data_IF_529037464989
#
_entry.id   IF_529037464989
#
_cell.length_a   1.000
_cell.length_b   1.000
_cell.length_c   1.000
_cell.angle_alpha   90.00
_cell.angle_beta   90.00
_cell.angle_gamma   90.00
#
_symmetry.space_group_name_H-M   'P 1'
#
loop_
_entity.id
_entity.type
_entity.pdbx_description
1 polymer ?
#
# COMPACT_ATOMS: atom_id res chain seq x y z
N UNK A 1 -26.65 -76.86 25.89
CA UNK A 1 -26.21 -75.15 26.42
C UNK A 1 -25.57 -74.21 25.38
N UNK A 2 -26.93 -73.52 24.97
CA UNK A 2 -25.96 -72.35 23.83
C UNK A 2 -26.32 -71.47 24.60
N UNK A 3 -25.04 -70.33 24.15
CA UNK A 3 -24.71 -68.96 24.79
C UNK A 3 -26.07 -67.65 24.38
N UNK A 4 -26.22 -66.98 24.87
CA UNK A 4 -27.12 -65.75 24.80
C UNK A 4 -26.43 -64.66 23.91
N UNK A 5 -27.05 -63.99 23.00
CA UNK A 5 -26.72 -63.26 21.94
C UNK A 5 -26.29 -62.00 22.93
N UNK A 6 -25.49 -60.65 22.71
CA UNK A 6 -25.45 -59.71 23.43
C UNK A 6 -26.43 -58.66 23.45
N UNK A 7 -26.87 -57.72 23.89
CA UNK A 7 -27.87 -56.87 23.84
C UNK A 7 -27.65 -55.58 22.77
N UNK A 8 -28.30 -55.68 22.17
CA UNK A 8 -27.89 -53.99 21.42
C UNK A 8 -28.85 -52.94 22.11
N UNK A 9 -28.04 -52.16 22.53
CA UNK A 9 -27.97 -50.72 23.22
C UNK A 9 -28.16 -49.95 21.74
N UNK A 10 -29.58 -49.38 21.99
CA UNK A 10 -30.50 -48.56 21.12
C UNK A 10 -29.50 -46.98 21.11
N UNK A 11 -28.83 -46.89 20.13
CA UNK A 11 -28.91 -45.25 19.88
C UNK A 11 -29.47 -44.68 19.60
N UNK A 12 -29.98 -43.78 20.62
CA UNK A 12 -31.13 -42.25 20.37
C UNK A 12 -30.83 -41.62 19.09
N UNK A 13 -31.45 -41.45 18.50
CA UNK A 13 -31.60 -40.69 16.88
C UNK A 13 -31.10 -39.28 17.88
N UNK A 14 -29.99 -39.03 17.33
CA UNK A 14 -29.84 -37.31 17.59
C UNK A 14 -30.54 -36.25 17.07
N UNK A 15 -31.30 -35.12 17.95
CA UNK A 15 -32.09 -34.22 17.53
C UNK A 15 -31.93 -33.34 16.36
N UNK A 16 -32.93 -34.17 15.06
CA UNK A 16 -32.62 -33.25 13.67
C UNK A 16 -33.14 -31.92 14.22
N UNK A 17 -32.31 -31.13 14.95
CA UNK A 17 -32.50 -29.60 15.43
C UNK A 17 -33.51 -28.87 14.18
N UNK A 18 -34.47 -28.32 14.19
CA UNK A 18 -35.42 -27.34 13.86
C UNK A 18 -34.58 -26.32 12.76
N UNK A 19 -34.31 -26.02 11.51
CA UNK A 19 -33.92 -24.83 10.72
C UNK A 19 -34.46 -23.17 11.96
N UNK A 20 -33.82 -22.85 11.95
CA UNK A 20 -34.44 -21.81 13.15
C UNK A 20 -34.12 -20.65 12.05
N UNK A 21 -35.29 -20.17 11.66
CA UNK A 21 -35.38 -18.54 10.58
C UNK A 21 -34.15 -18.16 11.42
N UNK A 22 -33.03 -17.29 10.19
CA UNK A 22 -31.91 -16.54 10.33
C UNK A 22 -32.32 -15.17 11.00
N UNK A 23 -31.91 -15.45 12.41
CA UNK A 23 -31.74 -13.84 13.03
C UNK A 23 -30.82 -13.12 12.31
N UNK A 24 -30.81 -12.03 11.39
CA UNK A 24 -29.56 -11.46 10.96
C UNK A 24 -29.44 -10.42 12.42
N UNK A 25 -28.04 -10.96 12.96
CA UNK A 25 -27.72 -10.36 14.08
C UNK A 25 -26.33 -9.34 12.96
N UNK A 26 -26.50 -7.88 13.20
CA UNK A 26 -25.62 -7.03 12.23
C UNK A 26 -23.87 -6.92 13.13
N UNK A 27 -23.86 -7.25 14.22
CA UNK A 27 -23.28 -6.84 15.41
C UNK A 27 -22.58 -7.77 16.67
N UNK A 28 -21.52 -8.09 16.99
CA UNK A 28 -21.73 -9.39 17.78
C UNK A 28 -19.92 -9.12 18.75
N UNK A 29 -19.81 -9.98 19.23
CA UNK A 29 -19.07 -10.31 20.07
C UNK A 29 -18.02 -11.65 19.95
N UNK A 30 -16.82 -12.00 19.27
CA UNK A 30 -16.33 -13.13 19.11
C UNK A 30 -15.18 -13.15 20.51
N UNK A 31 -15.62 -14.40 21.04
CA UNK A 31 -14.99 -14.11 22.53
C UNK A 31 -13.46 -15.32 21.45
N UNK A 32 -12.26 -15.48 21.83
CA UNK A 32 -11.37 -16.26 21.98
C UNK A 32 -10.78 -16.80 22.81
N UNK A 33 -10.98 -18.33 23.31
CA UNK A 33 -10.04 -18.26 24.72
C UNK A 33 -9.29 -19.58 24.21
N UNK A 34 -7.84 -19.11 24.31
CA UNK A 34 -6.74 -20.06 23.89
C UNK A 34 -6.36 -20.51 25.33
N UNK A 35 -5.74 -22.00 25.46
CA UNK A 35 -5.31 -22.52 26.10
C UNK A 35 -4.12 -23.51 25.78
N UNK A 36 -3.17 -23.87 26.33
CA UNK A 36 -2.32 -24.83 25.70
C UNK A 36 -2.59 -26.04 24.79
N UNK A 37 -3.67 -26.46 25.54
CA UNK A 37 -4.16 -27.78 25.29
C UNK A 37 -4.96 -27.40 23.97
N UNK A 38 -5.99 -26.51 23.70
CA UNK A 38 -7.27 -26.27 22.86
C UNK A 38 -7.23 -24.76 22.81
N UNK A 39 -8.04 -24.58 21.72
CA UNK A 39 -8.68 -23.23 21.35
C UNK A 39 -9.98 -22.99 21.34
N UNK A 40 -10.56 -22.03 21.99
CA UNK A 40 -11.91 -22.29 22.21
C UNK A 40 -13.01 -20.74 21.23
N UNK A 41 -13.80 -20.97 20.40
CA UNK A 41 -13.62 -19.86 19.22
C UNK A 41 -15.12 -19.36 19.78
N UNK A 42 -15.98 -18.63 20.32
CA UNK A 42 -17.34 -18.24 20.77
C UNK A 42 -17.89 -17.35 20.13
N UNK A 43 -19.05 -17.04 19.47
CA UNK A 43 -19.37 -15.75 18.81
C UNK A 43 -20.79 -15.35 19.13
N UNK A 44 -21.11 -14.50 20.07
CA UNK A 44 -21.99 -13.89 20.77
C UNK A 44 -22.72 -12.72 20.05
N UNK A 45 -24.13 -12.40 20.09
CA UNK A 45 -24.96 -11.05 20.44
C UNK A 45 -23.99 -10.14 21.57
N UNK A 46 -24.54 -8.90 21.39
CA UNK A 46 -24.30 -7.71 21.95
C UNK A 46 -24.66 -7.90 23.30
N UNK A 47 -25.90 -8.68 23.61
CA UNK A 47 -26.16 -9.39 24.99
C UNK A 47 -25.58 -10.57 25.61
N UNK A 48 -24.49 -10.92 24.58
CA UNK A 48 -24.10 -12.27 25.05
C UNK A 48 -24.66 -13.82 25.01
N UNK A 49 -25.80 -13.59 24.27
CA UNK A 49 -26.13 -14.75 23.79
C UNK A 49 -25.01 -15.88 22.30
N UNK A 50 -24.93 -16.67 22.98
CA UNK A 50 -24.16 -17.80 21.64
C UNK A 50 -24.71 -17.87 20.52
N UNK A 51 -24.56 -17.37 19.48
CA UNK A 51 -24.43 -17.34 18.06
C UNK A 51 -23.78 -18.99 17.38
N UNK A 52 -22.71 -18.71 17.50
CA UNK A 52 -22.11 -20.09 16.86
C UNK A 52 -20.91 -19.96 17.95
N UNK A 53 -20.42 -21.73 18.07
CA UNK A 53 -19.64 -21.85 18.69
C UNK A 53 -18.47 -22.56 18.29
N UNK A 54 -17.26 -22.77 17.96
CA UNK A 54 -16.01 -24.22 17.45
C UNK A 54 -15.20 -23.78 18.54
N UNK A 55 -14.49 -25.48 18.52
CA UNK A 55 -13.28 -25.60 19.11
C UNK A 55 -12.32 -26.63 18.39
N UNK A 56 -11.05 -26.58 18.78
CA UNK A 56 -9.93 -27.18 18.12
C UNK A 56 -10.52 -28.93 18.02
N UNK A 57 -10.92 -29.09 19.33
CA UNK A 57 -11.65 -30.46 19.49
C UNK A 57 -12.78 -30.91 18.65
N UNK A 58 -13.71 -29.91 18.66
CA UNK A 58 -15.00 -30.20 17.65
C UNK A 58 -14.77 -30.29 15.94
N UNK A 59 -13.80 -29.46 15.72
CA UNK A 59 -12.92 -29.50 14.16
C UNK A 59 -12.28 -30.77 14.03
N UNK A 60 -12.07 -31.65 14.74
CA UNK A 60 -11.64 -33.07 14.61
C UNK A 60 -10.00 -33.60 15.08
N UNK A 61 -9.42 -32.23 15.83
CA UNK A 61 -8.41 -32.55 16.50
C UNK A 61 -8.12 -33.32 17.64
N UNK A 62 -7.41 -34.12 17.98
CA UNK A 62 -7.09 -35.41 19.60
C UNK A 62 -5.82 -34.87 19.68
N UNK A 63 -5.88 -35.22 20.79
CA UNK A 63 -4.21 -35.37 21.74
C UNK A 63 -3.70 -34.01 21.33
N UNK A 64 -2.43 -33.50 21.36
CA UNK A 64 -1.37 -32.72 21.39
C UNK A 64 -1.61 -32.00 20.01
N UNK A 65 -2.47 -32.40 18.89
CA UNK A 65 -2.42 -31.24 17.86
C UNK A 65 -3.88 -30.41 17.90
N UNK A 66 -4.72 -30.59 19.33
CA UNK A 66 -5.51 -29.48 19.67
C UNK A 66 -5.12 -28.32 19.71
N UNK A 67 -3.97 -28.27 20.71
CA UNK A 67 -2.97 -27.18 21.03
C UNK A 67 -2.52 -26.66 19.94
N UNK A 68 -2.19 -27.13 18.49
CA UNK A 68 -1.71 -25.91 17.23
C UNK A 68 -2.10 -25.14 17.17
N UNK A 69 -1.20 -24.27 16.59
CA UNK A 69 -2.02 -23.12 15.40
C UNK A 69 -2.84 -23.16 14.70
N UNK A 70 -2.65 -23.87 13.82
CA UNK A 70 -3.29 -24.98 12.57
C UNK A 70 -5.10 -24.92 13.07
N UNK A 71 -4.81 -25.84 14.30
CA UNK A 71 -6.17 -26.36 14.74
C UNK A 71 -7.42 -25.04 15.35
N UNK A 72 -6.73 -24.07 15.68
CA UNK A 72 -7.21 -23.00 16.44
C UNK A 72 -7.54 -21.97 14.60
N UNK A 73 -6.62 -22.13 13.82
CA UNK A 73 -6.84 -21.36 12.84
C UNK A 73 -8.46 -21.82 12.05
N UNK A 74 -8.58 -23.05 12.34
CA UNK A 74 -10.00 -23.79 11.53
C UNK A 74 -10.42 -23.66 12.95
N UNK A 75 -10.42 -23.53 13.59
CA UNK A 75 -11.42 -23.23 14.72
C UNK A 75 -12.57 -22.30 15.02
N UNK A 76 -11.44 -20.33 14.84
CA UNK A 76 -11.68 -19.87 14.10
C UNK A 76 -12.85 -19.80 13.28
N UNK A 77 -12.14 -20.24 11.90
CA UNK A 77 -12.65 -20.24 10.12
C UNK A 77 -13.99 -21.01 10.49
N UNK A 78 -14.49 -21.81 11.32
CA UNK A 78 -15.29 -22.74 10.91
C UNK A 78 -16.74 -21.72 12.32
N UNK A 79 -16.14 -21.04 13.55
CA UNK A 79 -17.08 -20.26 14.02
C UNK A 79 -17.53 -19.19 13.44
N UNK A 80 -16.61 -18.19 12.36
CA UNK A 80 -16.56 -17.08 11.66
C UNK A 80 -17.55 -17.29 10.71
N UNK A 81 -17.79 -19.00 9.77
CA UNK A 81 -18.10 -19.13 8.59
C UNK A 81 -19.79 -19.08 9.28
N UNK A 82 -20.30 -19.82 10.20
CA UNK A 82 -21.90 -19.79 10.26
C UNK A 82 -22.23 -18.90 10.72
N UNK A 83 -21.73 -17.47 11.20
CA UNK A 83 -22.25 -16.30 11.54
C UNK A 83 -22.04 -15.13 10.50
N UNK A 84 -20.88 -15.41 9.06
CA UNK A 84 -21.24 -14.86 7.75
C UNK A 84 -22.17 -15.12 7.16
N UNK A 85 -22.62 -16.61 7.35
CA UNK A 85 -24.30 -17.40 6.77
C UNK A 85 -25.36 -16.70 7.44
N UNK A 86 -25.33 -15.89 8.52
CA UNK A 86 -26.45 -15.26 9.44
C UNK A 86 -26.13 -13.67 9.44
N UNK A 87 -25.23 -13.00 8.45
CA UNK A 87 -25.09 -11.94 8.09
C UNK A 87 -24.25 -10.68 9.32
N UNK A 88 -23.62 -11.27 10.02
CA UNK A 88 -23.14 -10.41 11.33
C UNK A 88 -21.84 -9.63 10.78
N UNK A 89 -22.07 -8.32 10.08
CA UNK A 89 -21.29 -7.64 9.77
C UNK A 89 -19.56 -6.88 10.42
N UNK A 90 -19.96 -6.68 11.87
CA UNK A 90 -19.15 -6.24 12.53
C UNK A 90 -18.90 -7.05 13.95
N UNK A 91 -17.79 -7.56 14.44
CA UNK A 91 -17.83 -7.94 15.50
C UNK A 91 -16.26 -7.53 16.28
N UNK A 92 -16.52 -7.41 17.55
CA UNK A 92 -15.64 -7.17 18.53
C UNK A 92 -14.99 -8.31 18.90
N UNK A 93 -13.69 -7.99 19.12
CA UNK A 93 -12.43 -9.56 19.41
C UNK A 93 -11.86 -9.52 20.38
N UNK A 94 -12.80 -10.29 21.77
CA UNK A 94 -12.09 -10.03 22.70
C UNK A 94 -11.47 -11.61 23.13
N UNK A 95 -10.20 -11.31 23.33
CA UNK A 95 -8.91 -12.36 23.60
C UNK A 95 -8.47 -12.95 25.08
N UNK A 96 -8.48 -14.28 25.64
CA UNK A 96 -8.24 -14.57 26.93
C UNK A 96 -7.38 -15.62 26.90
N UNK A 97 -6.76 -15.60 27.60
CA UNK A 97 -5.91 -17.35 28.08
C UNK A 97 -4.10 -16.95 27.23
N UNK A 98 -3.51 -17.89 27.74
CA UNK A 98 -2.30 -18.32 27.20
C UNK A 98 -2.31 -19.61 26.43
N UNK A 99 -1.63 -19.51 25.21
CA UNK A 99 -1.80 -20.37 24.08
C UNK A 99 -0.99 -20.41 22.78
N UNK A 100 -0.47 -20.65 22.37
CA UNK A 100 0.00 -21.00 20.51
C UNK A 100 -0.71 -20.35 19.73
N UNK A 101 -2.25 -20.98 20.30
CA UNK A 101 -3.27 -20.52 19.09
C UNK A 101 -4.11 -19.46 19.61
N UNK A 102 -3.48 -18.34 20.24
CA UNK A 102 -4.27 -17.36 20.23
C UNK A 102 -3.72 -16.33 19.07
N UNK A 103 -2.46 -16.22 18.80
CA UNK A 103 -2.42 -15.03 17.33
C UNK A 103 -2.94 -15.98 15.80
N UNK A 104 -2.78 -17.22 16.37
CA UNK A 104 -3.15 -17.88 15.00
C UNK A 104 -5.21 -18.01 14.51
N UNK A 105 -5.56 -18.02 15.59
CA UNK A 105 -7.40 -17.47 15.60
C UNK A 105 -7.42 -15.92 15.26
N UNK A 106 -6.39 -15.30 15.77
CA UNK A 106 -6.73 -13.45 15.33
C UNK A 106 -6.00 -13.58 14.07
N UNK A 107 -5.33 -14.44 13.49
CA UNK A 107 -4.81 -14.16 12.06
C UNK A 107 -6.28 -14.36 11.66
N UNK A 108 -6.46 -15.64 11.75
CA UNK A 108 -7.95 -16.21 10.95
C UNK A 108 -8.96 -15.58 10.86
N UNK A 109 -9.34 -14.63 11.90
CA UNK A 109 -10.24 -13.73 11.80
C UNK A 109 -9.82 -12.51 11.02
N UNK A 110 -8.48 -12.11 11.43
CA UNK A 110 -8.12 -10.35 10.31
C UNK A 110 -8.05 -11.03 8.66
N UNK A 111 -7.70 -12.61 8.50
CA UNK A 111 -7.78 -12.62 6.90
C UNK A 111 -9.16 -12.53 6.02
N UNK A 112 -10.03 -12.45 6.97
CA UNK A 112 -11.59 -12.53 5.98
C UNK A 112 -11.77 -10.99 6.01
N UNK A 113 -11.82 -10.57 4.79
CA UNK A 113 -12.38 -8.78 4.49
C UNK A 113 -10.95 -7.94 4.55
N UNK A 114 -9.73 -8.64 4.11
CA UNK A 114 -8.85 -7.79 4.11
C UNK A 114 -8.34 -7.64 2.61
N UNK A 115 -9.34 -7.64 1.87
CA UNK A 115 -9.33 -7.64 0.01
C UNK A 115 -10.21 -6.02 0.00
N UNK A 116 -10.96 -6.56 0.91
CA UNK A 116 -12.48 -5.52 0.93
C UNK A 116 -11.79 -3.65 1.23
N UNK A 117 -11.17 -4.20 2.54
CA UNK A 117 -10.64 -2.97 3.50
C UNK A 117 -9.48 -2.43 2.22
N UNK A 118 -8.42 -3.28 1.71
CA UNK A 118 -7.25 -2.90 0.84
C UNK A 118 -7.97 -2.23 -0.79
N UNK A 119 -9.12 -2.69 -1.09
CA UNK A 119 -10.38 -2.41 -1.95
C UNK A 119 -10.51 -0.79 -2.10
N UNK A 120 -11.34 -0.43 -0.85
CA UNK A 120 -11.64 0.78 -0.26
C UNK A 120 -10.48 1.89 -0.40
N UNK A 121 -9.61 1.20 0.62
CA UNK A 121 -8.66 2.33 0.71
C UNK A 121 -7.71 2.55 -0.54
N UNK A 122 -7.58 2.15 -1.45
CA UNK A 122 -6.90 1.61 -2.49
C UNK A 122 -7.50 3.14 -3.61
N UNK A 123 -9.03 2.22 -3.24
CA UNK A 123 -9.95 2.98 -4.65
C UNK A 123 -10.29 4.79 -3.59
N UNK A 124 -9.79 5.08 -2.43
CA UNK A 124 -10.15 6.57 -2.21
C UNK A 124 -8.46 7.19 -1.98
N UNK A 125 -7.59 7.01 -2.11
CA UNK A 125 -6.61 7.37 -2.48
C UNK A 125 -6.24 7.59 -3.74
N UNK A 126 -6.61 6.41 -4.67
CA UNK A 126 -6.11 7.06 -6.83
C UNK A 126 -7.29 7.90 -6.67
N UNK A 127 -8.39 7.88 -6.29
CA UNK A 127 -9.62 9.24 -6.48
C UNK A 127 -8.65 10.95 -5.58
N UNK A 128 -8.60 10.98 -4.51
CA UNK A 128 -8.32 11.85 -3.70
C UNK A 128 -7.00 12.18 -3.46
N UNK A 129 -5.79 11.32 -3.68
CA UNK A 129 -4.30 11.96 -3.08
C UNK A 129 -3.18 11.96 -4.42
N UNK A 130 -3.89 11.25 -5.16
CA UNK A 130 -2.87 11.13 -6.30
C UNK A 130 -2.41 12.47 -7.13
N UNK A 131 -1.26 13.08 -7.48
CA UNK A 131 -0.69 14.08 -7.61
C UNK A 131 -1.46 14.09 -8.81
N UNK A 132 -1.57 15.41 -9.92
CA UNK A 132 -1.67 15.65 -11.16
C UNK A 132 -1.19 16.94 -11.52
N UNK A 133 -0.89 17.13 -12.69
CA UNK A 133 -0.31 18.42 -13.32
C UNK A 133 -1.34 19.00 -14.02
N UNK A 134 -1.81 20.54 -13.94
CA UNK A 134 -2.84 21.32 -14.68
C UNK A 134 -2.05 22.56 -14.83
N UNK A 135 -3.03 23.35 -15.72
CA UNK A 135 -2.65 24.51 -15.50
C UNK A 135 -3.57 25.03 -14.79
N UNK A 136 -2.89 26.28 -13.93
CA UNK A 136 -3.77 27.66 -13.18
C UNK A 136 -4.05 28.92 -13.04
N UNK A 137 -3.42 29.44 -14.00
CA UNK A 137 -3.57 30.62 -14.93
C UNK A 137 -3.20 31.11 -16.13
N UNK A 138 -4.02 31.42 -16.68
CA UNK A 138 -3.65 32.30 -17.87
C UNK A 138 -3.47 33.76 -17.66
N UNK A 139 -2.49 34.56 -18.21
CA UNK A 139 -1.67 35.84 -18.13
C UNK A 139 -1.91 35.99 -19.25
N UNK A 140 -2.68 37.30 -19.70
CA UNK A 140 -2.81 37.99 -21.18
C UNK A 140 -2.82 39.66 -20.87
N UNK A 141 -2.10 40.28 -21.55
CA UNK A 141 -1.92 41.61 -21.67
C UNK A 141 -2.94 42.35 -22.62
N UNK A 142 -3.89 41.11 -23.97
CA UNK A 142 -4.47 41.97 -24.55
C UNK A 142 -6.06 42.05 -24.21
N UNK A 143 -6.10 40.89 -22.97
CA UNK A 143 -7.61 41.00 -22.46
C UNK A 143 -8.14 41.58 -21.21
N UNK A 144 -9.07 42.37 -21.11
CA UNK A 144 -9.79 43.37 -19.99
C UNK A 144 -10.35 42.41 -18.77
N UNK A 145 -11.21 41.13 -19.68
CA UNK A 145 -12.27 40.78 -18.42
C UNK A 145 -12.31 39.49 -18.88
N UNK A 146 -12.61 38.53 -18.47
CA UNK A 146 -12.66 36.95 -18.22
C UNK A 146 -13.89 36.39 -19.41
N UNK A 147 -15.26 37.71 -19.61
CA UNK A 147 -15.95 37.31 -20.83
C UNK A 147 -15.62 38.07 -21.69
N UNK A 148 -14.59 38.99 -22.45
CA UNK A 148 -14.50 39.65 -23.49
C UNK A 148 -14.30 38.75 -24.88
N UNK A 149 -14.61 39.55 -26.00
CA UNK A 149 -14.23 38.82 -26.96
C UNK A 149 -12.72 39.70 -27.40
N UNK A 150 -11.91 38.88 -27.88
CA UNK A 150 -11.25 39.11 -28.28
C UNK A 150 -11.47 39.68 -30.27
N UNK A 151 -11.26 40.75 -30.98
CA UNK A 151 -11.35 40.96 -32.40
C UNK A 151 -10.29 39.97 -32.87
N UNK A 152 -11.03 39.62 -33.97
CA UNK A 152 -10.06 38.50 -35.08
C UNK A 152 -9.87 37.08 -34.24
N UNK A 153 -10.45 36.59 -33.31
CA UNK A 153 -10.82 35.35 -32.98
C UNK A 153 -12.40 35.06 -32.88
N UNK A 154 -12.07 33.06 -32.48
CA UNK A 154 -13.54 33.05 -33.28
C UNK A 154 -14.08 32.96 -31.60
N UNK A 155 -13.22 31.96 -31.08
CA UNK A 155 -13.64 31.84 -29.16
C UNK A 155 -13.79 32.90 -28.58
N UNK A 156 -14.64 32.74 -27.11
CA UNK A 156 -14.69 33.72 -26.16
C UNK A 156 -13.66 33.66 -25.02
N UNK A 157 -12.99 34.44 -24.42
CA UNK A 157 -11.79 34.19 -23.56
C UNK A 157 -12.34 32.88 -22.71
N UNK A 158 -13.38 32.91 -22.07
CA UNK A 158 -13.95 31.87 -21.33
C UNK A 158 -13.51 30.56 -22.08
N UNK A 159 -14.03 30.57 -23.20
CA UNK A 159 -13.86 29.09 -23.76
C UNK A 159 -12.52 28.68 -24.09
N UNK A 160 -11.46 30.09 -24.35
CA UNK A 160 -10.29 29.41 -24.27
C UNK A 160 -9.61 28.70 -22.86
N UNK A 161 -10.33 29.55 -21.87
CA UNK A 161 -9.75 29.31 -20.56
C UNK A 161 -10.59 27.89 -20.25
N UNK A 162 -11.63 27.23 -20.68
CA UNK A 162 -12.44 26.45 -20.91
C UNK A 162 -11.61 24.91 -21.62
N UNK A 163 -11.33 25.41 -22.89
CA UNK A 163 -10.06 24.65 -23.54
C UNK A 163 -8.72 24.46 -23.01
N UNK A 164 -8.38 25.03 -22.06
CA UNK A 164 -7.14 25.27 -21.70
C UNK A 164 -7.16 24.16 -20.52
N UNK A 165 -8.28 24.13 -19.68
CA UNK A 165 -8.87 22.75 -18.70
C UNK A 165 -8.90 21.77 -19.00
N UNK A 166 -8.95 21.75 -19.81
CA UNK A 166 -9.11 20.53 -21.26
C UNK A 166 -7.77 19.37 -21.27
N UNK A 167 -6.87 20.06 -21.75
CA UNK A 167 -5.54 20.10 -21.45
C UNK A 167 -4.54 18.70 -20.46
N UNK A 168 -4.13 17.64 -20.87
CA UNK A 168 -4.05 16.76 -20.31
C UNK A 168 -1.92 16.88 -20.15
N UNK A 169 -1.49 17.41 -18.72
CA UNK A 169 -0.25 17.68 -18.84
C UNK A 169 0.34 16.16 -18.49
N UNK A 170 1.44 15.96 -19.15
CA UNK A 170 2.34 15.23 -17.85
C UNK A 170 3.45 15.68 -17.38
N UNK A 171 4.21 15.39 -16.29
CA UNK A 171 5.22 16.47 -16.19
C UNK A 171 5.50 15.73 -13.87
N UNK A 172 7.12 15.79 -14.24
CA UNK A 172 7.90 15.49 -12.60
C UNK A 172 8.00 16.92 -12.13
N UNK A 173 7.43 17.79 -12.39
CA UNK A 173 7.57 19.37 -11.81
C UNK A 173 7.29 19.42 -10.15
N UNK A 174 8.54 19.78 -9.71
CA UNK A 174 7.95 20.75 -7.91
C UNK A 174 7.88 21.96 -8.24
N UNK A 175 6.65 22.22 -7.59
CA UNK A 175 6.75 23.71 -7.91
C UNK A 175 5.52 24.01 -8.83
N UNK A 176 5.61 25.64 -9.31
CA UNK A 176 4.75 26.41 -10.31
C UNK A 176 6.14 26.48 -11.60
N UNK A 177 5.50 26.04 -13.49
CA UNK A 177 6.36 26.65 -13.88
C UNK A 177 5.90 27.44 -14.98
N UNK A 178 6.22 28.33 -15.83
CA UNK A 178 5.45 29.14 -16.62
C UNK A 178 5.44 28.44 -18.07
N UNK A 179 4.93 28.60 -18.79
CA UNK A 179 4.32 28.20 -20.12
C UNK A 179 4.02 29.46 -21.21
N UNK A 180 4.23 29.18 -22.39
CA UNK A 180 3.74 30.60 -23.15
C UNK A 180 3.45 30.14 -24.57
N UNK A 181 2.04 30.74 -24.75
CA UNK A 181 1.64 30.64 -26.23
C UNK A 181 1.79 31.53 -26.80
N UNK A 182 2.51 31.72 -28.44
CA UNK A 182 2.81 32.69 -28.94
C UNK A 182 2.43 32.06 -30.66
N UNK A 183 1.53 32.75 -30.80
CA UNK A 183 1.11 32.44 -32.48
C UNK A 183 1.01 33.51 -33.10
N UNK A 184 1.20 33.66 -34.57
CA UNK A 184 0.93 34.77 -35.15
C UNK A 184 0.42 34.20 -36.46
N UNK A 185 -0.89 35.02 -36.95
CA UNK A 185 -1.05 34.85 -38.45
C UNK A 185 -2.84 34.51 -37.75
N UNK A 186 -3.76 34.21 -39.30
CA UNK A 186 -5.20 33.23 -39.53
C UNK A 186 -4.50 31.97 -39.21
N UNK A 187 -5.37 31.27 -38.63
CA UNK A 187 -4.95 30.08 -38.06
C UNK A 187 -5.77 29.02 -36.94
N UNK A 188 -5.74 27.50 -36.71
CA UNK A 188 -6.02 26.69 -35.83
C UNK A 188 -4.45 26.70 -34.34
N UNK A 189 -4.81 27.43 -33.27
CA UNK A 189 -3.74 27.37 -31.99
C UNK A 189 -4.58 25.70 -31.53
N UNK A 190 -3.64 24.92 -31.71
CA UNK A 190 -3.70 24.06 -31.02
C UNK A 190 -2.74 23.48 -29.51
N UNK A 191 -2.84 22.53 -29.06
CA UNK A 191 -2.21 22.44 -27.66
C UNK A 191 -0.66 22.02 -28.18
N UNK A 192 -0.17 21.23 -29.35
CA UNK A 192 1.18 21.49 -29.77
C UNK A 192 2.17 23.24 -29.78
N UNK A 193 1.01 24.37 -30.20
CA UNK A 193 1.45 25.23 -30.15
C UNK A 193 1.87 26.26 -28.91
N UNK A 194 2.11 25.24 -27.88
CA UNK A 194 2.48 25.85 -26.11
C UNK A 194 4.17 25.40 -26.49
N UNK A 195 4.91 26.43 -25.86
CA UNK A 195 6.43 26.45 -25.42
C UNK A 195 6.12 25.86 -23.96
N UNK A 196 6.25 24.88 -24.17
CA UNK A 196 6.57 23.66 -22.83
C UNK A 196 8.10 24.02 -22.01
N UNK A 197 8.38 24.10 -20.95
CA UNK A 197 9.48 23.55 -20.42
C UNK A 197 9.78 22.03 -20.49
N UNK A 198 11.22 22.14 -20.89
CA UNK A 198 11.48 20.42 -20.30
C UNK A 198 10.74 19.63 -19.83
N UNK A 199 10.19 19.77 -18.61
CA UNK A 199 9.90 18.80 -17.98
C UNK A 199 8.76 18.82 -17.98
N UNK A 200 7.89 19.23 -18.75
CA UNK A 200 6.54 19.24 -18.90
C UNK A 200 6.12 18.73 -20.69
N UNK A 201 6.22 17.78 -20.83
CA UNK A 201 4.87 16.51 -21.37
C UNK A 201 3.35 16.84 -22.08
N UNK A 202 2.80 16.84 -23.13
CA UNK A 202 1.65 17.15 -23.15
C UNK A 202 1.01 15.65 -23.87
N UNK A 203 -0.22 15.33 -23.37
CA UNK A 203 -0.64 13.53 -23.94
C UNK A 203 -0.93 14.28 -25.28
N UNK A 204 -2.00 15.06 -25.06
CA UNK A 204 -2.84 15.30 -26.22
C UNK A 204 -2.84 16.46 -26.97
N UNK A 205 -1.86 16.29 -28.36
CA UNK A 205 -1.43 17.27 -29.19
C UNK A 205 -2.38 17.77 -29.99
N UNK A 206 -3.25 17.78 -30.31
CA UNK A 206 -4.48 17.93 -31.01
C UNK A 206 -5.57 18.86 -30.49
N UNK A 207 -5.57 18.90 -29.09
CA UNK A 207 -6.50 19.51 -28.38
C UNK A 207 -6.73 21.15 -29.14
N UNK A 208 -7.78 21.51 -29.54
CA UNK A 208 -7.79 22.58 -29.93
C UNK A 208 -8.14 24.03 -28.58
N UNK A 209 -7.65 25.01 -29.10
CA UNK A 209 -7.15 26.27 -28.12
C UNK A 209 -8.32 27.51 -28.19
N UNK A 210 -7.83 27.24 -29.87
CA UNK A 210 -8.69 28.92 -30.50
C UNK A 210 -8.43 28.68 -32.45
N UNK A 211 -8.98 29.32 -32.77
CA UNK A 211 -9.05 29.97 -34.06
C UNK A 211 -8.88 31.29 -34.49
N UNK A 212 -8.10 31.47 -34.94
CA UNK A 212 -7.73 32.87 -35.22
C UNK A 212 -8.23 33.28 -36.85
N UNK A 213 -8.85 33.99 -36.84
CA UNK A 213 -9.66 34.64 -38.15
C UNK A 213 -8.81 35.86 -38.75
N UNK A 214 -7.73 36.42 -38.34
CA UNK A 214 -7.29 38.23 -38.63
C UNK A 214 -5.89 37.37 -38.61
N UNK A 215 -4.75 38.40 -38.73
CA UNK A 215 -3.31 38.25 -38.42
C UNK A 215 -2.90 39.04 -37.02
N UNK A 216 -3.52 38.12 -35.75
CA UNK A 216 -3.38 38.78 -35.03
C UNK A 216 -2.23 38.06 -34.05
N UNK A 217 -1.38 38.69 -33.34
CA UNK A 217 -0.61 38.27 -32.54
C UNK A 217 -1.22 37.74 -31.10
N UNK A 218 -1.32 36.83 -31.16
CA UNK A 218 -1.74 35.90 -29.42
C UNK A 218 -0.95 35.38 -28.61
N UNK A 219 -0.53 36.09 -27.35
CA UNK A 219 0.42 36.01 -26.75
C UNK A 219 -0.54 35.18 -24.97
N UNK A 220 -0.33 34.66 -24.78
CA UNK A 220 -0.99 33.81 -23.21
C UNK A 220 0.48 33.56 -22.76
N UNK A 221 0.62 33.93 -21.38
CA UNK A 221 1.42 33.15 -20.23
C UNK A 221 0.43 32.62 -19.42
N UNK A 222 1.15 30.99 -19.47
CA UNK A 222 0.20 30.23 -18.94
C UNK A 222 1.04 29.71 -17.27
N UNK A 223 0.42 29.68 -16.04
CA UNK A 223 0.98 29.02 -14.93
C UNK A 223 0.61 27.66 -14.75
N UNK A 224 1.78 26.32 -14.94
CA UNK A 224 1.50 25.44 -14.48
C UNK A 224 2.01 24.58 -13.03
N UNK A 225 0.69 24.38 -12.59
CA UNK A 225 1.29 23.53 -10.99
C UNK A 225 0.76 22.41 -11.17
N UNK A 226 1.48 21.48 -10.03
CA UNK A 226 1.57 20.12 -10.18
C UNK A 226 1.30 20.02 -8.46
N UNK A 227 -0.24 19.20 -7.96
CA UNK A 227 -0.91 19.74 -6.86
C UNK A 227 -1.63 18.18 -6.87
N UNK A 228 -2.47 18.83 -5.34
CA UNK A 228 -3.50 17.36 -5.47
C UNK A 228 -5.01 17.68 -5.37
N UNK A 229 -5.66 17.09 -5.64
CA UNK A 229 -7.14 16.79 -5.64
C UNK A 229 -7.86 18.32 -6.66
N UNK A 230 -8.85 19.01 -5.92
CA UNK A 230 -9.41 20.27 -6.66
C UNK A 230 -9.25 21.11 -5.71
N UNK A 231 -9.28 22.22 -6.48
CA UNK A 231 -8.71 23.51 -5.90
C UNK A 231 -9.17 24.19 -6.69
N UNK A 232 -10.33 25.37 -5.60
CA UNK A 232 -11.22 26.34 -6.46
C UNK A 232 -10.14 27.59 -6.20
N UNK A 233 -9.63 28.03 -6.96
CA UNK A 233 -8.94 29.65 -6.67
C UNK A 233 -10.02 30.64 -6.29
N UNK A 234 -10.13 31.12 -5.41
CA UNK A 234 -10.53 32.54 -4.83
C UNK A 234 -9.94 33.78 -6.33
N UNK A 235 -10.79 34.34 -6.93
CA UNK A 235 -10.42 35.82 -7.49
C UNK A 235 -9.32 36.73 -6.73
N UNK A 236 -9.92 36.70 -5.15
CA UNK A 236 -9.57 38.19 -4.48
C UNK A 236 -8.24 37.75 -4.13
N UNK A 237 -7.07 37.09 -4.34
CA UNK A 237 -6.02 36.94 -3.69
C UNK A 237 -4.56 37.20 -4.49
N UNK A 238 -5.43 38.05 -5.61
CA UNK A 238 -3.80 38.21 -6.60
C UNK A 238 -3.97 40.00 -7.05
N UNK A 239 -2.97 40.72 -6.91
CA UNK A 239 -2.93 41.94 -7.29
C UNK A 239 -2.16 42.58 -8.81
N UNK A 240 -2.51 41.19 -9.67
CA UNK A 240 -1.86 41.86 -11.04
C UNK A 240 -3.43 41.60 -11.74
N UNK A 241 -3.72 42.34 -12.33
CA UNK A 241 -5.11 43.21 -12.70
C UNK A 241 -5.33 42.08 -14.22
N UNK A 242 -3.83 41.13 -14.86
CA UNK A 242 -4.16 40.48 -15.78
C UNK A 242 -4.29 39.25 -16.41
N UNK A 243 -4.59 38.54 -14.81
CA UNK A 243 -4.12 37.19 -14.34
C UNK A 243 -5.76 36.55 -14.28
N UNK A 244 -5.89 35.58 -14.94
CA UNK A 244 -6.94 34.79 -14.82
C UNK A 244 -7.10 33.40 -14.43
N UNK A 245 -7.61 33.14 -13.35
CA UNK A 245 -7.57 31.89 -12.43
C UNK A 245 -8.36 30.89 -12.97
N UNK A 246 -7.69 29.38 -13.57
CA UNK A 246 -8.28 28.37 -14.28
C UNK A 246 -8.76 27.20 -12.24
N UNK A 247 -9.84 27.18 -12.81
CA UNK A 247 -10.02 26.00 -12.14
C UNK A 247 -9.10 24.56 -12.33
N UNK A 248 -8.47 24.33 -11.20
CA UNK A 248 -7.72 23.01 -11.24
C UNK A 248 -8.18 22.00 -10.70
N UNK A 249 -8.14 20.97 -11.56
CA UNK A 249 -8.16 19.93 -11.82
C UNK A 249 -6.97 19.13 -11.60
N UNK A 250 -6.41 18.49 -10.46
CA UNK A 250 -5.14 17.43 -9.90
C UNK A 250 -5.62 16.37 -10.32
N UNK A 251 -6.17 15.98 -10.93
CA UNK A 251 -7.00 14.27 -10.64
C UNK A 251 -6.64 13.64 -11.85
N UNK A 252 -5.81 13.20 -12.05
CA UNK A 252 -5.36 12.08 -13.38
C UNK A 252 -6.56 10.95 -13.25
N UNK A 253 -6.68 10.35 -12.37
CA UNK A 253 -7.84 9.17 -12.16
C UNK A 253 -9.05 9.58 -12.26
N UNK A 254 -9.79 9.23 -13.67
CA UNK A 254 -11.15 9.66 -13.34
C UNK A 254 -12.39 9.07 -12.90
N UNK A 255 -11.70 7.55 -13.16
CA UNK A 255 -12.47 6.05 -12.01
C UNK A 255 -11.73 5.08 -11.44
N UNK A 256 -12.15 4.64 -10.51
CA UNK A 256 -11.45 3.61 -9.97
C UNK A 256 -12.50 2.63 -9.53
N UNK A 257 -13.00 1.85 -9.84
CA UNK A 257 -13.75 -0.13 -9.19
C UNK A 257 -12.58 -0.76 -8.88
N UNK A 258 -13.60 -1.41 -7.74
CA UNK A 258 -12.95 -2.79 -6.96
C UNK A 258 -13.92 -3.85 -7.14
N UNK A 259 -13.85 -5.37 -7.17
CA UNK A 259 -14.45 -5.87 -7.27
C UNK A 259 -13.64 -7.60 -6.23
N UNK A 260 -14.49 -7.51 -5.56
CA UNK A 260 -13.31 -9.38 -4.62
C UNK A 260 -14.12 -10.26 -5.14
N UNK A 261 -13.44 -11.37 -5.55
CA UNK A 261 -13.76 -12.77 -5.89
C UNK A 261 -12.77 -13.73 -4.56
N UNK A 262 -13.82 -14.13 -4.03
CA UNK A 262 -13.44 -15.00 -3.30
C UNK A 262 -13.53 -16.83 -3.89
N UNK A 263 -11.98 -17.25 -3.87
CA UNK A 263 -11.88 -18.56 -4.22
C UNK A 263 -11.12 -19.12 -3.26
N UNK A 264 -12.05 -20.94 -3.26
CA UNK A 264 -11.86 -21.42 -2.42
C UNK A 264 -11.48 -22.80 -2.62
N UNK A 265 -10.06 -23.82 -2.35
CA UNK A 265 -9.99 -24.80 -2.67
C UNK A 265 -10.00 -25.48 -1.10
N UNK A 266 -10.72 -25.83 -0.92
CA UNK A 266 -11.31 -26.69 0.67
C UNK A 266 -11.35 -25.38 1.57
N UNK A 267 -10.51 -25.83 2.92
CA UNK A 267 -10.71 -24.98 4.30
C UNK A 267 -10.32 -23.60 4.32
N UNK A 268 -8.85 -23.52 2.92
CA UNK A 268 -8.75 -22.14 2.80
C UNK A 268 -9.33 -20.99 2.26
N UNK A 269 -10.32 -20.17 1.94
CA UNK A 269 -10.67 -19.04 1.32
C UNK A 269 -9.63 -17.66 1.14
N UNK A 270 -9.28 -17.82 -0.06
CA UNK A 270 -8.59 -16.77 -0.24
C UNK A 270 -9.28 -15.72 -1.77
N UNK A 271 -9.01 -14.15 -0.92
CA UNK A 271 -9.61 -13.18 -1.49
C UNK A 271 -8.94 -12.94 -2.54
N UNK A 272 -9.45 -12.84 -4.00
CA UNK A 272 -8.63 -12.22 -5.13
C UNK A 272 -9.06 -10.81 -5.27
N UNK A 273 -8.93 -9.78 -4.88
CA UNK A 273 -8.97 -8.27 -5.47
C UNK A 273 -8.95 -8.02 -6.77
N UNK A 274 -9.70 -7.60 -7.83
CA UNK A 274 -9.79 -6.80 -9.15
C UNK A 274 -9.43 -5.43 -8.86
N UNK A 275 -8.96 -4.86 -9.36
CA UNK A 275 -8.92 -3.08 -9.84
C UNK A 275 -8.96 -2.75 -10.62
N UNK A 276 -10.01 -2.38 -10.98
CA UNK A 276 -10.19 -1.33 -12.48
C UNK A 276 -9.81 0.14 -12.48
N UNK A 277 -8.82 0.52 -13.22
CA UNK A 277 -8.24 1.72 -13.33
C UNK A 277 -8.68 2.83 -14.51
N UNK A 278 -9.01 3.59 -13.99
CA UNK A 278 -9.45 4.48 -15.72
C UNK A 278 -8.58 5.97 -15.46
N UNK A 279 -7.58 6.54 -16.05
CA UNK A 279 -6.89 7.12 -16.47
C UNK A 279 -7.19 8.38 -17.35
N UNK A 280 -6.85 9.75 -17.59
CA UNK A 280 -6.62 10.62 -18.32
C UNK A 280 -5.23 10.41 -19.34
N UNK A 281 -4.64 9.30 -18.93
CA UNK A 281 -3.14 9.53 -20.00
C UNK A 281 -1.90 9.87 -19.40
N UNK A 282 -2.09 11.17 -18.47
CA UNK A 282 -0.70 11.51 -17.97
C UNK A 282 0.09 10.91 -16.89
N UNK A 283 -0.43 9.38 -16.39
CA UNK A 283 -0.22 8.45 -15.08
C UNK A 283 -0.76 7.47 -16.01
N UNK A 284 0.52 6.87 -15.88
CA UNK A 284 -0.17 4.74 -16.23
C UNK A 284 -0.58 4.55 -15.09
N UNK A 285 -1.91 3.22 -15.11
CA UNK A 285 -2.38 2.60 -14.37
C UNK A 285 -1.33 2.03 -13.40
N UNK A 286 -0.28 1.66 -13.26
CA UNK A 286 0.76 0.78 -12.74
C UNK A 286 1.28 1.90 -11.62
N UNK A 287 1.47 3.16 -12.40
CA UNK A 287 1.97 4.73 -11.60
C UNK A 287 1.33 4.84 -10.42
N UNK A 288 0.09 4.75 -11.16
CA UNK A 288 -1.20 5.46 -10.16
C UNK A 288 -1.12 4.46 -8.72
N UNK A 289 -1.33 3.11 -9.00
CA UNK A 289 -1.20 2.16 -8.01
C UNK A 289 -0.03 2.31 -7.21
N UNK A 290 1.20 2.63 -7.76
CA UNK A 290 2.62 2.48 -6.87
C UNK A 290 2.53 3.60 -5.96
N UNK A 291 2.07 5.28 -6.39
CA UNK A 291 2.08 6.43 -5.43
C UNK A 291 0.89 5.98 -4.73
N UNK A 292 -0.36 5.57 -4.75
CA UNK A 292 -1.02 5.14 -3.77
C UNK A 292 -0.75 4.70 -2.81
N UNK A 293 -0.16 3.39 -3.37
CA UNK A 293 0.55 2.26 -2.24
C UNK A 293 1.35 3.03 -1.41
N UNK A 294 2.40 3.85 -1.50
CA UNK A 294 3.40 4.55 -0.98
C UNK A 294 2.52 5.80 -0.15
N UNK A 295 1.41 6.87 -0.43
CA UNK A 295 0.57 7.14 0.07
C UNK A 295 -0.28 6.86 1.26
N UNK A 296 -0.80 5.71 1.22
CA UNK A 296 -0.71 4.52 1.90
C UNK A 296 -0.40 4.26 3.03
N UNK A 297 0.93 3.75 2.72
CA UNK A 297 2.07 3.52 3.81
C UNK A 297 2.68 4.75 4.67
N UNK A 298 2.58 6.34 3.75
CA UNK A 298 2.75 7.52 4.67
C UNK A 298 1.50 7.91 5.70
N UNK A 299 0.23 7.47 5.11
CA UNK A 299 -0.64 7.37 5.91
C UNK A 299 -0.39 6.79 7.38
N UNK A 300 0.17 5.36 7.40
CA UNK A 300 0.28 4.67 8.41
C UNK A 300 1.55 5.29 9.09
N UNK A 301 2.48 5.40 8.59
CA UNK A 301 3.60 5.55 9.44
C UNK A 301 3.63 6.64 10.92
N UNK A 302 2.94 7.45 11.01
CA UNK A 302 2.87 7.89 12.21
C UNK A 302 1.81 7.15 13.55
N UNK A 303 1.54 5.92 12.91
CA UNK A 303 0.92 5.04 13.85
C UNK A 303 1.64 4.03 14.31
N UNK A 304 2.63 3.74 13.44
CA UNK A 304 4.01 2.54 13.96
C UNK A 304 4.44 3.17 14.61
N UNK A 305 4.97 4.21 14.77
CA UNK A 305 6.13 5.47 15.91
C UNK A 305 5.25 5.42 17.01
N UNK A 306 4.09 5.57 17.18
CA UNK A 306 3.03 5.82 18.44
C UNK A 306 3.60 4.32 19.41
N UNK A 307 4.05 3.70 18.72
CA UNK A 307 3.92 2.65 19.51
C UNK A 307 4.73 2.16 20.45
N UNK A 308 5.69 2.59 19.32
CA UNK A 308 7.13 3.07 20.39
C UNK A 308 7.90 3.64 21.24
N UNK A 309 7.17 4.62 21.74
CA UNK A 309 7.06 5.75 22.60
C UNK A 309 6.53 5.46 23.97
N UNK A 310 6.54 4.48 24.36
CA UNK A 310 6.44 3.61 25.62
C UNK A 310 7.70 3.31 26.22
N UNK A 311 8.72 3.84 25.76
CA UNK A 311 9.85 3.88 26.47
C UNK A 311 10.21 5.05 27.30
N UNK A 312 10.86 5.10 28.48
CA UNK A 312 10.43 5.82 29.41
C UNK A 312 10.94 7.22 28.72
N UNK A 313 10.12 8.93 28.97
CA UNK A 313 10.44 9.95 28.95
C UNK A 313 11.57 10.33 29.60
N UNK A 314 12.90 10.97 29.15
CA UNK A 314 14.02 11.86 29.90
C UNK A 314 13.48 12.91 28.70
N UNK A 315 12.89 14.15 28.44
CA UNK A 315 13.44 15.41 28.44
C UNK A 315 14.10 15.80 27.58
N UNK A 316 12.97 16.91 26.45
CA UNK A 316 13.85 18.15 25.83
C UNK A 316 14.72 18.21 24.30
N UNK A 317 14.10 18.04 23.65
CA UNK A 317 13.99 19.81 22.63
C UNK A 317 12.92 19.48 21.60
N UNK A 318 12.01 20.38 21.75
CA UNK A 318 11.18 20.62 20.64
C UNK A 318 11.16 21.22 19.14
N UNK A 319 11.83 20.17 18.30
CA UNK A 319 11.71 20.08 16.98
C UNK A 319 11.20 19.13 15.90
N UNK A 320 10.07 19.54 15.91
CA UNK A 320 9.26 18.89 14.83
C UNK A 320 9.74 18.79 13.49
N UNK A 321 10.57 17.86 13.19
CA UNK A 321 11.00 17.80 11.82
C UNK A 321 10.70 16.86 11.46
N UNK A 322 8.99 16.87 10.59
CA UNK A 322 8.54 15.53 9.75
C UNK A 322 9.78 15.06 8.55
N UNK A 323 10.34 14.04 8.93
CA UNK A 323 11.33 13.34 7.31
C UNK A 323 10.05 13.10 6.55
N UNK A 324 9.63 13.75 5.67
CA UNK A 324 9.33 13.65 4.07
C UNK A 324 10.86 12.18 3.56
N UNK A 325 10.92 11.35 3.64
CA UNK A 325 11.65 10.37 2.61
C UNK A 325 12.48 9.79 3.78
N UNK A 326 11.91 8.90 4.95
CA UNK A 326 13.12 7.68 5.25
C UNK A 326 12.73 6.53 5.29
N UNK A 327 11.67 6.77 4.20
CA UNK A 327 11.61 4.57 4.69
C UNK A 327 12.11 3.99 3.22
N UNK A 328 13.15 4.30 2.32
CA UNK A 328 13.65 4.09 1.41
C UNK A 328 15.13 3.57 2.46
N UNK A 329 15.33 4.41 3.26
CA UNK A 329 16.47 3.80 4.27
C UNK A 329 16.31 2.84 5.16
N UNK A 330 14.96 2.92 6.13
CA UNK A 330 14.82 2.10 6.78
C UNK A 330 14.39 0.74 6.29
N UNK A 331 14.21 0.63 5.30
CA UNK A 331 13.98 -0.88 4.45
C UNK A 331 14.83 -1.44 4.04
N UNK A 332 15.88 -0.72 3.53
CA UNK A 332 17.29 -0.84 3.90
C UNK A 332 18.12 -1.23 4.60
N UNK A 333 17.85 -0.76 5.52
CA UNK A 333 18.44 -0.91 7.19
C UNK A 333 17.59 -2.33 7.34
N UNK A 334 16.83 -2.48 7.45
CA UNK A 334 16.14 -3.70 7.87
C UNK A 334 16.46 -5.11 6.89
N UNK A 335 16.26 -5.02 5.95
CA UNK A 335 17.60 -6.00 4.81
C UNK A 335 18.97 -6.29 5.01
N UNK A 336 19.49 -4.94 5.50
CA UNK A 336 20.65 -5.01 5.91
C UNK A 336 21.02 -6.20 7.50
N UNK A 337 19.73 -5.56 8.39
CA UNK A 337 19.89 -6.01 9.71
C UNK A 337 19.27 -7.81 9.39
N UNK A 338 18.35 -7.92 8.64
CA UNK A 338 17.89 -9.44 8.19
C UNK A 338 19.43 -10.11 7.68
N UNK A 339 20.18 -9.90 6.41
CA UNK A 339 21.45 -10.17 6.18
C UNK A 339 22.44 -10.87 7.38
N UNK A 340 22.58 -9.24 8.18
CA UNK A 340 23.44 -9.60 9.35
C UNK A 340 22.79 -10.65 10.23
N UNK A 341 22.18 -11.20 10.56
CA UNK A 341 21.30 -11.69 11.25
C UNK A 341 21.81 -13.16 10.30
N UNK A 342 21.78 -13.40 9.12
CA UNK A 342 22.15 -14.86 8.94
C UNK A 342 23.44 -14.91 8.77
N UNK A 343 24.36 -13.95 8.44
CA UNK A 343 25.69 -13.93 8.40
C UNK A 343 26.14 -14.35 9.60
N UNK A 344 25.72 -14.01 10.60
CA UNK A 344 26.26 -14.33 12.36
C UNK A 344 25.75 -15.33 12.42
N UNK A 345 25.32 -16.46 11.47
CA UNK A 345 24.92 -18.01 12.09
C UNK A 345 25.69 -18.63 10.92
N UNK A 346 26.59 -18.40 10.19
CA UNK A 346 27.06 -19.20 9.11
C UNK A 346 28.85 -19.03 9.57
N UNK A 347 28.80 -20.65 10.26
CA UNK A 347 30.36 -20.52 10.42
C UNK A 347 30.99 -20.73 8.85
N UNK A 348 32.49 -20.88 9.11
CA UNK A 348 33.21 -20.47 8.42
C UNK A 348 33.39 -22.36 7.74
N UNK A 349 33.34 -22.93 8.49
CA UNK A 349 33.27 -24.77 8.04
C UNK A 349 32.08 -25.08 6.55
N UNK A 350 31.05 -24.14 6.70
CA UNK A 350 30.01 -24.37 5.42
C UNK A 350 30.35 -23.18 4.55
N UNK A 351 31.34 -22.72 4.14
CA UNK A 351 31.79 -22.28 3.32
C UNK A 351 32.81 -23.05 2.36
N UNK A 352 32.86 -22.88 1.16
CA UNK A 352 33.67 -23.90 -0.26
C UNK A 352 34.96 -23.36 -0.31
N UNK A 353 35.68 -23.31 1.23
CA UNK A 353 37.45 -22.63 1.50
C UNK A 353 38.08 -23.73 1.09
N UNK A 354 39.85 -23.55 0.78
CA UNK A 354 40.65 -23.62 0.52
C UNK A 354 41.21 -24.42 2.09
N UNK A 355 41.29 -25.53 1.84
CA UNK A 355 41.92 -26.23 3.47
C UNK A 355 42.83 -25.04 4.46
N UNK A 356 43.30 -24.35 3.29
CA UNK A 356 44.87 -23.33 3.55
C UNK A 356 44.20 -23.00 3.97
N UNK A 357 43.19 -21.86 3.49
CA UNK A 357 42.31 -20.45 3.85
C UNK A 357 41.98 -20.57 5.51
N UNK A 358 41.34 -22.35 5.69
CA UNK A 358 40.60 -22.13 6.14
C UNK A 358 41.49 -21.64 8.21
N UNK A 359 42.33 -23.10 7.83
CA UNK A 359 43.52 -23.21 8.56
C UNK A 359 44.12 -21.28 9.02
N UNK A 360 44.48 -20.68 7.88
CA UNK A 360 45.09 -19.31 8.55
C UNK A 360 43.74 -18.53 9.49
N UNK A 361 42.46 -18.43 8.87
CA UNK A 361 41.09 -17.94 9.12
C UNK A 361 41.05 -18.38 11.02
N UNK A 362 41.28 -19.80 11.00
CA UNK A 362 40.39 -20.17 12.45
C UNK A 362 42.15 -20.00 13.42
N UNK A 363 43.46 -19.40 12.74
CA UNK A 363 44.57 -19.33 13.73
C UNK A 363 44.79 -17.76 14.22
N UNK A 364 43.66 -17.17 13.47
CA UNK A 364 43.63 -15.50 13.87
C UNK A 364 41.94 -15.62 14.75
N UNK A 365 41.96 -16.37 15.12
CA UNK A 365 40.25 -16.99 15.96
C UNK A 365 39.12 -15.93 14.89
N UNK A 366 39.05 -16.40 13.91
CA UNK A 366 37.87 -15.92 13.09
C UNK A 366 36.88 -17.54 12.92
N UNK A 367 35.84 -17.03 13.72
CA UNK A 367 35.52 -18.46 13.07
C UNK A 367 33.48 -18.59 12.25
N UNK A 368 33.51 -17.02 12.36
CA UNK A 368 32.41 -16.84 11.37
C UNK A 368 32.26 -15.39 10.21
N UNK A 369 31.41 -15.96 9.37
CA UNK A 369 31.43 -15.13 8.21
C UNK A 369 31.45 -13.33 8.52
N UNK A 370 30.54 -12.89 9.34
CA UNK A 370 30.52 -11.74 10.34
C UNK A 370 31.50 -11.33 10.68
N UNK A 371 32.40 -12.41 10.78
CA UNK A 371 33.82 -11.56 12.14
C UNK A 371 34.85 -11.45 10.82
N UNK A 372 34.40 -12.10 9.58
CA UNK A 372 35.52 -11.93 8.49
C UNK A 372 35.33 -10.83 7.64
N UNK A 373 34.27 -10.30 7.86
CA UNK A 373 33.32 -8.74 7.27
C UNK A 373 34.03 -7.89 8.20
N UNK A 374 33.70 -8.02 9.50
CA UNK A 374 34.44 -6.79 10.27
C UNK A 374 35.90 -6.61 9.94
N UNK A 375 36.94 -7.61 9.82
CA UNK A 375 38.23 -7.45 9.52
C UNK A 375 38.62 -6.47 8.52
N UNK A 376 39.50 -5.29 8.51
CA UNK A 376 39.69 -4.92 7.43
C UNK A 376 40.70 -5.36 6.73
N UNK A 377 40.71 -5.14 5.35
CA UNK A 377 42.04 -5.93 4.42
C UNK A 377 43.05 -6.34 4.81
N UNK A 378 43.98 -4.79 5.45
CA UNK A 378 44.63 -4.29 6.20
C UNK A 378 45.07 -5.85 6.99
N UNK A 379 44.55 -6.08 7.73
CA UNK A 379 44.59 -6.70 8.74
C UNK A 379 44.38 -8.38 8.57
N UNK A 380 43.50 -9.05 7.75
CA UNK A 380 43.98 -10.03 6.75
C UNK A 380 45.22 -10.18 6.44
N UNK A 381 45.65 -9.53 5.69
CA UNK A 381 47.36 -9.31 5.18
C UNK A 381 48.49 -9.46 6.41
N UNK A 382 47.58 -9.15 7.53
CA UNK A 382 49.32 -9.42 8.52
C UNK A 382 48.78 -11.01 8.76
N UNK A 383 48.20 -11.82 8.41
CA UNK A 383 48.12 -13.11 9.07
C UNK A 383 49.27 -13.74 8.08
N UNK A 384 50.04 -14.40 8.86
CA UNK A 384 50.99 -15.70 8.40
C UNK A 384 50.56 -16.36 7.26
N UNK A 385 51.39 -16.31 6.61
CA UNK A 385 51.23 -17.15 5.16
C UNK A 385 49.71 -17.07 4.31
N UNK A 386 49.33 -16.06 4.19
CA UNK A 386 48.13 -15.30 3.64
C UNK A 386 48.74 -14.93 2.26
N UNK A 387 47.77 -15.23 0.82
CA UNK A 387 48.38 -14.26 0.08
C UNK A 387 47.47 -13.33 -0.72
N UNK A 388 47.92 -12.68 -1.35
CA UNK A 388 46.65 -11.93 -2.37
C UNK A 388 45.58 -12.32 -2.30
N UNK A 389 46.17 -13.64 -3.40
CA UNK A 389 45.18 -14.47 -4.49
C UNK A 389 44.05 -15.25 -3.67
N UNK A 390 44.63 -15.38 -1.52
CA UNK A 390 43.68 -15.90 -1.10
C UNK A 390 42.36 -14.84 -0.71
N UNK A 391 42.64 -13.23 -0.45
CA UNK A 391 42.01 -12.68 -0.63
C UNK A 391 40.88 -12.19 -1.58
N UNK A 392 41.33 -12.53 -3.24
CA UNK A 392 40.68 -12.52 -3.87
C UNK A 392 39.32 -13.69 -4.08
N UNK A 393 40.33 -14.86 -3.45
CA UNK A 393 38.69 -15.83 -3.54
C UNK A 393 37.69 -15.56 -2.50
N UNK A 394 38.57 -15.03 -1.47
CA UNK A 394 37.06 -14.85 0.00
C UNK A 394 36.13 -13.75 -0.55
N UNK A 395 36.67 -12.42 -1.96
CA UNK A 395 35.68 -11.32 -1.85
C UNK A 395 34.53 -12.26 -3.07
N UNK A 396 35.31 -13.23 -3.85
CA UNK A 396 34.26 -14.15 -5.14
C UNK A 396 33.18 -14.87 -4.00
N UNK A 397 33.23 -15.06 -3.53
CA UNK A 397 32.68 -16.17 -2.41
C UNK A 397 31.69 -15.20 -1.71
N UNK A 398 32.27 -13.96 -1.06
CA UNK A 398 31.13 -13.35 -0.28
C UNK A 398 30.23 -12.23 -1.49
N UNK A 399 30.65 -11.82 -2.23
CA UNK A 399 29.86 -11.48 -3.70
C UNK A 399 28.88 -12.38 -4.28
N UNK A 400 29.03 -14.04 -4.41
CA UNK A 400 28.03 -14.96 -4.27
C UNK A 400 26.97 -14.95 -3.53
N UNK A 401 27.06 -15.00 -2.14
CA UNK A 401 26.02 -15.47 -1.12
C UNK A 401 25.32 -14.09 -0.66
#
# INVERSE_FOLDING_TARGET
>A
MAKSPPRSGSRRPGRIGSRKSGRRIPKGVIHVQASFNNTIVTVTDVRGRVISWSSAGTCGFRGTRRGTPFAAQTAAGNAIRAVADQGMQRAEVMIKGPGLGRDAALRAIRRSGQADTIGIAMRRVLLGEIEGTCITRAKSEKIPHEYSTIVGIQESVHEILMNLKDIVLRSNLYGTCDALICVKGPGYVTAQDILLPPSVEIVDNTQHIASLTEPIDLSIGLQIERSRGYNIKTPNTFQDGNCYPIDAVFMPVRNANHSIQSYGNGNEKQEILFLEIWTNGSLTPKEALREASRSLIDLFIPFLQAEDENLPLENNQYKVTLPFFTFHDRLAKLTKKKKEIALKSIFIDQSEMSPRIYNCLKKSNIHTLFDLLNTRQEDLMKIEHFRIEDVKQIMSILEKK
#
